data_IF_617598752115
#
_entry.id   IF_617598752115
#
_cell.length_a   1.000
_cell.length_b   1.000
_cell.length_c   1.000
_cell.angle_alpha   90.00
_cell.angle_beta   90.00
_cell.angle_gamma   90.00
#
_symmetry.space_group_name_H-M   'P 1'
#
loop_
_entity.id
_entity.type
_entity.pdbx_description
1 polymer ?
#
# COMPACT_ATOMS: atom_id res chain seq x y z
N UNK A 1 7.26 6.22 -20.17
CA UNK A 1 6.74 5.00 -20.16
C UNK A 1 4.87 5.00 -20.41
N UNK A 2 4.70 4.53 -21.19
CA UNK A 2 3.06 4.47 -21.73
C UNK A 2 2.70 3.24 -21.43
N UNK A 3 1.39 3.82 -20.85
CA UNK A 3 0.15 2.26 -20.53
C UNK A 3 -0.96 2.56 -21.76
N UNK A 4 -1.04 1.09 -22.76
CA UNK A 4 -2.27 1.22 -23.25
C UNK A 4 -3.40 0.15 -22.50
N UNK A 5 -4.74 0.07 -22.38
CA UNK A 5 -5.50 -0.91 -21.65
C UNK A 5 -6.42 -0.94 -22.95
N UNK A 6 -6.42 -2.47 -23.36
CA UNK A 6 -7.43 -3.32 -24.08
C UNK A 6 -8.56 -3.98 -23.13
N UNK A 7 -9.40 -4.53 -23.58
CA UNK A 7 -10.30 -5.45 -22.87
C UNK A 7 -9.92 -6.25 -21.29
N UNK A 8 -9.41 -6.92 -21.55
CA UNK A 8 -8.55 -8.03 -20.79
C UNK A 8 -7.04 -8.16 -20.59
N UNK A 9 -6.09 -6.97 -21.59
CA UNK A 9 -4.79 -6.76 -21.57
C UNK A 9 -4.49 -5.40 -21.05
N UNK A 10 -3.22 -5.11 -20.20
CA UNK A 10 -3.02 -4.06 -20.43
C UNK A 10 -1.08 -3.83 -20.81
N UNK A 11 -1.08 -3.21 -21.55
CA UNK A 11 0.46 -3.34 -22.17
C UNK A 11 1.36 -1.97 -21.75
N UNK A 12 2.47 -2.48 -20.90
CA UNK A 12 3.07 -1.54 -19.94
C UNK A 12 4.82 -1.53 -20.73
N UNK A 13 4.65 -0.02 -21.34
CA UNK A 13 6.42 -0.14 -22.00
C UNK A 13 7.04 0.91 -20.84
N UNK A 14 7.88 0.02 -20.37
CA UNK A 14 8.91 0.95 -19.44
C UNK A 14 10.00 1.56 -19.74
N UNK A 15 10.30 2.51 -18.77
CA UNK A 15 11.26 3.46 -19.26
C UNK A 15 12.83 3.35 -19.13
N UNK A 16 13.00 1.93 -18.50
CA UNK A 16 14.25 1.29 -18.41
C UNK A 16 14.08 0.05 -19.08
N UNK A 17 14.98 -0.38 -19.47
CA UNK A 17 14.82 -1.66 -19.85
C UNK A 17 15.06 -2.70 -18.85
N UNK A 18 14.56 -3.86 -18.07
CA UNK A 18 15.02 -4.73 -16.99
C UNK A 18 16.45 -5.11 -17.37
N UNK A 19 16.92 -5.03 -16.02
CA UNK A 19 18.50 -4.82 -16.24
C UNK A 19 18.76 -7.08 -15.66
N UNK A 20 17.28 -7.43 -15.24
CA UNK A 20 17.34 -8.24 -15.01
C UNK A 20 16.51 -9.40 -15.69
N UNK A 21 16.90 -11.20 -16.42
CA UNK A 21 16.29 -11.61 -16.82
C UNK A 21 15.54 -12.07 -15.96
N UNK A 22 13.84 -12.58 -16.15
CA UNK A 22 12.95 -12.59 -15.06
C UNK A 22 13.58 -13.95 -14.64
N UNK A 23 13.66 -14.35 -13.26
CA UNK A 23 14.20 -15.56 -13.00
C UNK A 23 13.13 -16.58 -12.95
N UNK A 24 13.56 -17.55 -13.35
CA UNK A 24 12.62 -18.92 -13.74
C UNK A 24 11.74 -18.91 -12.47
N UNK A 25 10.41 -18.96 -12.25
CA UNK A 25 9.21 -19.27 -11.49
C UNK A 25 9.88 -20.95 -10.29
N UNK A 26 10.69 -20.98 -9.68
CA UNK A 26 10.38 -21.58 -8.64
C UNK A 26 9.65 -21.64 -7.51
N UNK A 27 8.15 -22.58 -8.47
CA UNK A 27 7.22 -22.52 -7.06
C UNK A 27 7.75 -23.85 -5.66
N UNK A 28 7.92 -23.10 -4.82
CA UNK A 28 8.52 -24.02 -3.88
C UNK A 28 6.90 -23.75 -2.69
N UNK A 29 6.30 -24.48 -3.42
CA UNK A 29 5.02 -25.14 -2.22
C UNK A 29 5.03 -25.16 -1.03
N UNK A 30 5.91 -24.73 -0.10
CA UNK A 30 5.45 -24.70 1.25
C UNK A 30 4.58 -24.50 1.86
N UNK A 31 3.82 -24.75 2.69
CA UNK A 31 2.56 -24.54 3.88
C UNK A 31 2.84 -23.83 4.49
N UNK A 32 3.56 -23.00 4.62
CA UNK A 32 4.35 -22.44 5.38
C UNK A 32 3.64 -20.66 5.65
N UNK A 33 2.89 -19.85 6.02
CA UNK A 33 2.34 -18.55 6.07
C UNK A 33 4.05 -17.57 5.78
N UNK A 34 3.70 -17.45 4.54
CA UNK A 34 4.35 -16.12 3.86
C UNK A 34 5.52 -15.85 3.90
N UNK A 35 7.16 -16.83 4.68
CA UNK A 35 8.06 -16.38 3.70
C UNK A 35 8.50 -17.26 3.26
N UNK A 36 8.73 -17.64 1.92
CA UNK A 36 9.08 -18.53 1.20
C UNK A 36 10.71 -18.21 0.82
N UNK A 37 11.74 -18.73 1.70
CA UNK A 37 13.17 -18.65 1.95
C UNK A 37 13.68 -17.61 2.03
N UNK A 38 13.52 -16.58 2.23
CA UNK A 38 14.21 -15.23 2.51
C UNK A 38 13.96 -14.78 3.96
N UNK A 39 15.13 -15.11 5.02
CA UNK A 39 15.24 -14.49 6.17
C UNK A 39 15.89 -13.25 6.64
N UNK A 40 16.21 -12.20 5.53
CA UNK A 40 16.47 -11.04 5.98
C UNK A 40 16.21 -10.24 4.88
N UNK A 41 16.00 -8.47 5.66
CA UNK A 41 15.31 -7.54 4.78
C UNK A 41 16.20 -7.15 3.66
N UNK A 42 17.53 -7.48 3.77
CA UNK A 42 18.06 -7.74 2.47
C UNK A 42 18.24 -8.21 1.05
N UNK A 43 17.37 -9.92 1.32
CA UNK A 43 17.10 -10.61 0.63
C UNK A 43 16.06 -10.82 -0.26
N UNK A 44 15.29 -9.49 0.02
CA UNK A 44 13.52 -9.18 -0.01
C UNK A 44 13.86 -7.36 -0.50
N UNK A 45 15.06 -6.97 -0.73
CA UNK A 45 15.15 -5.64 -1.32
C UNK A 45 14.73 -5.56 -2.24
N UNK A 46 13.70 -4.59 -2.56
CA UNK A 46 13.08 -3.86 -3.68
C UNK A 46 13.83 -2.71 -4.46
N UNK A 47 14.17 -2.52 -5.49
CA UNK A 47 15.15 -1.74 -6.15
C UNK A 47 13.81 -0.67 -6.38
N UNK A 48 13.52 0.44 -5.31
CA UNK A 48 13.00 1.86 -6.14
C UNK A 48 14.26 2.71 -5.91
N UNK A 49 13.04 3.67 -6.47
CA UNK A 49 13.93 5.43 -6.01
C UNK A 49 13.00 5.83 -5.09
N UNK A 50 14.23 6.83 -4.50
CA UNK A 50 13.92 6.98 -3.07
C UNK A 50 12.21 7.65 -2.78
N UNK A 51 11.56 7.41 -1.64
CA UNK A 51 10.23 7.86 -1.96
C UNK A 51 10.31 9.66 -1.40
N UNK A 52 9.90 10.25 -2.36
CA UNK A 52 9.61 12.24 -1.93
C UNK A 52 9.49 12.18 -0.50
N UNK A 53 9.22 13.50 -0.17
CA UNK A 53 8.29 14.34 1.18
C UNK A 53 7.33 13.50 1.61
N UNK A 54 6.46 13.29 0.33
CA UNK A 54 5.13 12.81 1.03
C UNK A 54 4.15 14.34 1.05
N UNK A 55 2.68 13.48 1.41
CA UNK A 55 1.86 14.68 2.13
C UNK A 55 2.43 14.38 3.63
N UNK A 56 2.17 15.75 4.63
CA UNK A 56 1.79 15.84 5.46
C UNK A 56 0.19 15.85 5.96
N UNK A 57 -0.23 14.63 7.18
CA UNK A 57 -1.39 14.43 6.90
C UNK A 57 -1.87 15.16 8.59
N UNK A 58 -3.08 15.52 8.78
CA UNK A 58 -3.60 15.77 10.01
C UNK A 58 -3.82 14.72 11.10
N UNK A 59 -3.54 14.62 12.32
CA UNK A 59 -3.64 13.60 12.81
C UNK A 59 -5.38 12.96 13.33
N UNK A 60 -5.88 13.80 13.36
CA UNK A 60 -7.61 14.04 13.14
C UNK A 60 -8.11 13.32 11.45
N UNK A 61 -7.53 13.84 10.62
CA UNK A 61 -7.51 13.24 9.25
C UNK A 61 -7.28 11.27 9.26
N UNK A 62 -5.92 11.54 9.81
CA UNK A 62 -5.74 10.02 10.07
C UNK A 62 -6.32 9.10 10.73
N UNK A 63 -7.17 9.08 12.03
CA UNK A 63 -8.22 8.41 12.76
C UNK A 63 -9.13 8.22 11.92
N UNK A 64 -9.89 9.20 11.05
CA UNK A 64 -11.12 9.23 10.35
C UNK A 64 -10.97 8.34 9.06
N UNK A 65 -9.65 8.04 8.41
CA UNK A 65 -9.80 7.62 7.35
C UNK A 65 -9.96 5.99 7.14
N UNK A 66 -9.90 5.14 8.35
CA UNK A 66 -10.62 3.75 8.25
C UNK A 66 -12.30 4.16 8.24
N UNK A 67 -12.71 4.81 9.03
CA UNK A 67 -14.16 4.99 8.94
C UNK A 67 -14.75 5.13 6.80
N UNK A 68 -13.59 6.45 6.56
CA UNK A 68 -14.15 6.88 5.29
C UNK A 68 -14.18 5.50 4.09
N UNK A 69 -12.65 4.75 4.33
CA UNK A 69 -12.57 3.51 4.11
C UNK A 69 -13.60 2.19 3.88
N UNK A 70 -14.61 2.60 5.26
CA UNK A 70 -15.32 1.71 5.62
C UNK A 70 -16.98 2.29 4.42
N UNK A 71 -16.93 3.15 5.01
CA UNK A 71 -18.46 3.85 3.78
C UNK A 71 -18.73 3.28 2.47
N UNK A 72 -17.50 2.89 1.81
CA UNK A 72 -17.06 2.89 0.26
C UNK A 72 -16.95 1.37 0.41
N UNK A 73 -17.10 0.12 1.73
CA UNK A 73 -17.43 -1.63 1.02
C UNK A 73 -18.51 -1.81 1.11
N UNK A 74 -19.21 -1.87 -0.07
CA UNK A 74 -20.55 -2.40 -0.25
C UNK A 74 -20.57 -3.91 -0.11
N UNK A 75 -19.97 -4.31 -0.74
CA UNK A 75 -19.41 -6.23 -0.69
C UNK A 75 -19.44 -6.50 0.69
N UNK A 76 -18.61 -6.25 1.44
CA UNK A 76 -18.16 -6.02 2.92
C UNK A 76 -19.44 -6.00 3.30
N UNK A 77 -19.99 -5.23 3.55
CA UNK A 77 -21.73 -4.84 4.36
C UNK A 77 -22.82 -6.12 3.68
N UNK A 78 -22.54 -6.82 3.03
CA UNK A 78 -23.27 -7.80 2.52
C UNK A 78 -22.62 -9.35 3.05
N UNK A 79 -21.44 -9.39 3.60
CA UNK A 79 -20.96 -10.71 3.19
C UNK A 79 -19.61 -10.85 3.83
N UNK A 80 -19.34 -9.79 4.82
CA UNK A 80 -17.97 -9.86 6.08
C UNK A 80 -16.66 -10.21 5.55
N UNK A 81 -16.46 -11.02 4.13
CA UNK A 81 -15.73 -11.81 4.18
C UNK A 81 -14.28 -11.30 3.02
N UNK A 82 -14.47 -10.04 2.85
CA UNK A 82 -13.34 -8.95 1.67
C UNK A 82 -12.79 -8.14 2.72
N UNK A 83 -11.26 -8.38 1.71
CA UNK A 83 -10.17 -6.72 2.33
C UNK A 83 -11.41 -5.35 1.50
N UNK A 84 -10.49 -4.71 1.82
CA UNK A 84 -10.27 -2.99 1.07
C UNK A 84 -9.64 -2.20 1.20
N UNK A 85 -9.16 -1.60 -0.20
CA UNK A 85 -7.63 -0.61 0.05
C UNK A 85 -8.45 0.13 -0.61
N UNK A 86 -7.37 1.40 -0.21
CA UNK A 86 -8.16 3.05 -0.70
C UNK A 86 -6.94 3.80 -1.03
N UNK A 87 -7.19 4.51 -1.94
CA UNK A 87 -6.24 5.95 -2.02
C UNK A 87 -6.98 6.77 -1.03
N UNK A 88 -6.51 8.11 -1.19
CA UNK A 88 -6.90 8.98 -0.41
C UNK A 88 -5.84 10.32 -0.32
N UNK A 89 -6.66 11.62 -0.88
CA UNK A 89 -5.46 13.26 -0.63
C UNK A 89 -5.40 13.27 1.04
N UNK A 90 -4.69 13.91 1.06
CA UNK A 90 -4.30 14.25 2.30
C UNK A 90 -5.07 14.80 3.38
N UNK A 91 -6.12 15.64 2.58
CA UNK A 91 -7.28 16.04 3.26
C UNK A 91 -8.68 14.71 3.83
N UNK A 92 -8.40 13.23 3.37
CA UNK A 92 -8.96 12.74 3.64
C UNK A 92 -10.16 12.08 2.11
N UNK A 93 -9.73 13.04 1.34
CA UNK A 93 -11.03 12.33 0.52
C UNK A 93 -10.67 11.46 -0.57
N UNK A 94 -11.50 10.35 -0.87
CA UNK A 94 -11.28 9.42 -1.43
C UNK A 94 -10.64 9.43 -3.14
N UNK A 95 -9.81 8.51 -3.62
CA UNK A 95 -9.60 8.87 -5.03
C UNK A 95 -9.85 7.83 -5.77
N UNK A 96 -9.79 6.57 -4.89
CA UNK A 96 -10.53 5.21 -5.15
C UNK A 96 -10.26 4.50 -3.94
N UNK A 97 -11.65 3.52 -4.22
CA UNK A 97 -11.20 2.60 -3.16
C UNK A 97 -11.67 0.79 -4.05
N UNK A 98 -11.30 0.09 -3.67
CA UNK A 98 -11.29 -1.24 -4.09
C UNK A 98 -11.19 -2.50 -2.71
N UNK A 99 -12.13 -3.37 -3.28
CA UNK A 99 -12.57 -4.24 -2.84
C UNK A 99 -11.67 -5.79 -3.18
N UNK A 100 -11.44 -6.82 -2.47
CA UNK A 100 -11.06 -8.02 -2.57
C UNK A 100 -10.67 -8.98 -1.51
N UNK A 101 -10.97 -10.32 -2.15
CA UNK A 101 -10.63 -11.37 -0.93
C UNK A 101 -9.80 -11.22 -0.40
N UNK A 102 -8.19 -10.55 -1.15
CA UNK A 102 -7.19 -10.60 -0.61
C UNK A 102 -6.63 -9.65 0.07
N UNK A 103 -6.20 -9.19 0.68
CA UNK A 103 -6.00 -7.96 1.63
C UNK A 103 -4.83 -6.90 0.11
N UNK A 104 -3.55 -8.27 -0.71
CA UNK A 104 -3.01 -8.23 -1.24
C UNK A 104 -3.39 -7.46 -2.78
N UNK A 105 -4.27 -8.05 -3.08
CA UNK A 105 -4.90 -7.66 -4.20
C UNK A 105 -5.99 -6.38 -4.02
N UNK A 106 -6.08 -6.18 -3.27
CA UNK A 106 -6.87 -5.00 -3.06
C UNK A 106 -5.84 -3.63 -3.28
N UNK A 107 -5.05 -3.88 -2.36
CA UNK A 107 -3.60 -2.60 -3.07
C UNK A 107 -3.10 -2.82 -4.04
N UNK A 108 -3.39 -3.91 -5.23
CA UNK A 108 -2.70 -3.86 -6.21
C UNK A 108 -3.80 -3.46 -7.23
N UNK A 109 -5.45 -3.63 -7.28
CA UNK A 109 -6.28 -2.88 -7.65
C UNK A 109 -6.24 -1.31 -7.33
N UNK A 110 -5.81 -0.77 -5.97
CA UNK A 110 -5.92 0.54 -6.03
C UNK A 110 -4.74 1.40 -6.79
N UNK A 111 -3.75 0.29 -6.82
CA UNK A 111 -2.38 0.65 -7.34
C UNK A 111 -2.60 0.37 -8.67
N UNK A 112 -3.24 -0.14 -9.01
CA UNK A 112 -3.33 -0.67 -10.74
C UNK A 112 -4.45 0.45 -11.39
N UNK A 113 -5.10 0.96 -10.89
CA UNK A 113 -6.28 2.00 -11.18
C UNK A 113 -5.18 3.14 -11.34
N UNK A 114 -4.48 3.39 -10.24
CA UNK A 114 -3.88 4.97 -10.71
C UNK A 114 -2.47 4.36 -12.21
N UNK A 115 -1.97 3.37 -12.71
CA UNK A 115 -1.39 2.93 -13.42
C UNK A 115 -2.19 3.29 -14.48
N UNK A 116 -3.53 2.24 -14.67
CA UNK A 116 -4.46 2.76 -15.53
C UNK A 116 -5.05 3.99 -15.83
N UNK A 117 -4.91 5.12 -15.14
CA UNK A 117 -5.48 6.15 -15.15
C UNK A 117 -3.85 7.52 -15.69
N UNK A 118 -2.81 6.93 -15.84
CA UNK A 118 -1.00 7.33 -16.15
C UNK A 118 -0.76 8.35 -15.05
N UNK A 119 -1.62 8.25 -13.86
CA UNK A 119 -1.16 9.09 -13.05
C UNK A 119 -0.17 9.10 -12.19
N UNK A 120 0.89 8.24 -12.40
CA UNK A 120 1.90 7.60 -11.55
C UNK A 120 3.13 8.96 -11.59
N UNK A 121 3.59 8.86 -10.68
CA UNK A 121 4.06 7.91 -9.17
C UNK A 121 2.83 8.45 -8.44
N UNK A 122 1.97 7.95 -6.98
CA UNK A 122 1.07 8.22 -6.24
C UNK A 122 1.51 9.05 -5.24
N UNK A 123 2.35 10.08 -5.29
CA UNK A 123 3.43 10.99 -4.41
C UNK A 123 2.34 11.42 -3.32
N UNK A 124 1.18 12.00 -3.85
CA UNK A 124 0.40 13.04 -2.95
C UNK A 124 -0.56 12.60 -2.19
N UNK A 125 -0.31 11.43 -2.08
CA UNK A 125 -1.92 9.97 -1.47
C UNK A 125 -1.15 9.26 -0.42
N UNK A 126 -2.55 8.90 0.38
CA UNK A 126 -2.41 8.17 1.72
C UNK A 126 -2.81 6.58 1.38
N UNK A 127 -1.95 5.51 1.10
CA UNK A 127 -2.41 4.17 1.32
C UNK A 127 -3.63 3.98 2.57
N UNK A 128 -4.69 3.55 2.69
CA UNK A 128 -5.50 3.17 3.19
C UNK A 128 -5.61 1.16 3.34
N UNK A 129 -5.70 1.05 4.42
CA UNK A 129 -6.04 -0.61 3.90
C UNK A 129 -6.60 -1.07 5.61
N UNK A 130 -7.71 -1.90 4.97
CA UNK A 130 -8.62 -2.51 6.06
C UNK A 130 -8.07 -3.84 7.01
N UNK A 131 -6.36 -4.34 6.28
CA UNK A 131 -6.08 -5.58 7.14
C UNK A 131 -4.89 -5.36 7.40
N UNK A 132 -4.44 -6.55 7.75
CA UNK A 132 -2.96 -6.78 8.25
C UNK A 132 -1.56 -5.83 7.64
N UNK A 133 -0.92 -5.21 7.71
CA UNK A 133 0.31 -4.51 6.91
C UNK A 133 1.54 -5.62 6.88
N UNK A 134 1.68 -6.35 5.74
CA UNK A 134 2.65 -6.93 5.56
C UNK A 134 3.62 -6.06 4.97
N UNK A 135 5.35 -7.01 5.19
CA UNK A 135 6.41 -5.80 4.25
C UNK A 135 6.07 -5.99 2.81
N UNK A 136 5.13 -6.66 2.25
CA UNK A 136 5.00 -6.66 0.45
C UNK A 136 3.84 -6.13 0.34
N UNK A 137 3.09 -5.64 1.21
CA UNK A 137 2.03 -4.49 0.92
C UNK A 137 3.06 -3.13 1.26
N UNK A 138 4.15 -2.83 2.07
CA UNK A 138 5.05 -1.60 2.35
C UNK A 138 5.94 -1.28 0.57
N UNK A 139 6.26 -3.10 -0.14
CA UNK A 139 6.96 -2.95 -0.92
C UNK A 139 6.02 -1.82 -1.67
N UNK A 140 4.72 -2.82 -2.35
CA UNK A 140 3.88 -2.51 -3.21
C UNK A 140 3.60 -0.98 -3.55
N UNK A 141 3.34 -0.01 -2.09
CA UNK A 141 3.11 1.01 -1.93
C UNK A 141 4.35 2.12 -2.19
N UNK A 142 5.42 1.57 -1.96
CA UNK A 142 7.02 2.10 -1.66
C UNK A 142 7.13 2.62 -3.26
N UNK A 143 7.24 1.19 -4.48
CA UNK A 143 6.83 1.31 -5.55
C UNK A 143 6.06 1.80 -6.22
N UNK A 144 4.92 2.61 -5.79
CA UNK A 144 4.13 3.00 -6.25
C UNK A 144 4.02 4.72 -6.05
N UNK A 145 5.17 4.84 -5.15
CA UNK A 145 5.37 6.41 -4.65
C UNK A 145 4.63 6.78 -3.65
N UNK A 146 3.88 5.57 -2.55
CA UNK A 146 2.86 6.23 -1.73
C UNK A 146 3.95 6.54 -0.06
N UNK A 147 3.95 7.34 0.34
CA UNK A 147 4.65 7.60 1.05
C UNK A 147 4.08 7.41 2.40
N UNK A 148 3.03 7.29 2.65
CA UNK A 148 2.08 7.18 3.83
C UNK A 148 0.70 5.52 3.81
N UNK A 149 0.93 5.02 4.86
CA UNK A 149 0.14 4.06 4.61
C UNK A 149 -0.66 3.88 6.03
N UNK A 150 -1.66 4.06 6.24
CA UNK A 150 -2.81 3.85 7.24
C UNK A 150 -3.59 2.66 7.07
N UNK A 151 -3.07 1.62 8.32
CA UNK A 151 -4.07 0.57 9.03
C UNK A 151 -4.94 0.55 10.22
N UNK A 152 -6.04 0.19 9.36
CA UNK A 152 -6.89 -0.30 10.95
C UNK A 152 -5.91 -1.44 11.73
N UNK A 153 -6.03 -2.32 10.94
CA UNK A 153 -4.77 -3.69 11.79
C UNK A 153 -3.60 -3.55 11.93
N UNK A 154 -3.00 -4.38 12.36
CA UNK A 154 -1.31 -4.88 12.88
C UNK A 154 -0.69 -4.43 11.91
N UNK A 155 0.61 -3.83 11.34
CA UNK A 155 1.91 -4.20 10.93
C UNK A 155 2.74 -5.71 11.54
N UNK A 156 3.09 -6.21 10.31
CA UNK A 156 4.15 -7.35 11.07
C UNK A 156 5.47 -6.40 11.22
N UNK A 157 6.71 -7.17 12.29
CA UNK A 157 7.84 -6.40 12.48
C UNK A 157 8.92 -6.08 10.92
N UNK A 158 8.76 -7.10 10.15
CA UNK A 158 9.16 -7.13 9.18
C UNK A 158 8.39 -5.82 8.11
N UNK A 159 7.44 -5.74 8.20
CA UNK A 159 6.70 -4.46 7.49
C UNK A 159 7.60 -3.26 8.12
N UNK A 160 7.53 -2.88 9.76
CA UNK A 160 8.07 -2.15 9.97
C UNK A 160 9.15 -1.75 10.01
N UNK A 161 10.73 -3.07 10.31
CA UNK A 161 11.67 -2.69 9.08
C UNK A 161 12.12 -2.14 7.75
N UNK A 162 10.86 -3.12 6.98
CA UNK A 162 10.82 -2.02 5.63
C UNK A 162 10.23 -1.06 5.28
N UNK A 163 9.47 -0.25 6.38
CA UNK A 163 8.88 1.29 6.36
C UNK A 163 9.84 1.91 6.38
N UNK A 164 11.00 1.68 7.86
CA UNK A 164 12.13 1.97 7.68
C UNK A 164 13.23 2.59 6.82
N UNK A 165 13.39 1.19 6.22
CA UNK A 165 14.50 1.65 5.27
C UNK A 165 13.87 2.06 4.03
N UNK A 166 12.68 2.01 3.89
CA UNK A 166 12.12 2.78 2.65
C UNK A 166 11.75 4.22 2.58
N UNK A 167 12.27 4.36 3.96
CA UNK A 167 11.49 6.18 4.23
C UNK A 167 9.80 6.21 4.10
N UNK A 168 9.22 4.94 4.66
CA UNK A 168 7.53 5.39 4.53
C UNK A 168 7.11 5.50 5.54
N UNK A 169 6.06 6.18 6.19
CA UNK A 169 4.90 6.54 7.14
C UNK A 169 4.17 5.45 7.25
N UNK A 170 4.26 4.89 8.55
CA UNK A 170 3.03 3.49 8.95
C UNK A 170 2.60 4.01 9.82
N UNK A 171 1.70 3.94 10.20
CA UNK A 171 0.37 3.95 11.22
C UNK A 171 -0.44 2.89 11.32
N UNK A 172 -0.75 2.15 12.34
CA UNK A 172 -1.43 0.53 12.42
C UNK A 172 -2.65 1.48 13.32
N UNK A 173 -2.95 0.17 13.63
CA UNK A 173 -4.35 -0.13 14.74
C UNK A 173 -5.32 1.25 15.00
N UNK A 174 -5.01 1.86 13.45
CA UNK A 174 -6.18 3.38 13.68
C UNK A 174 -7.39 2.28 13.52
N UNK A 175 -8.27 2.78 14.79
CA UNK A 175 -9.88 2.97 15.44
C UNK A 175 -9.81 3.45 16.31
N UNK A 176 -11.04 3.49 16.59
CA UNK A 176 -12.14 4.61 18.05
C UNK A 176 -11.34 5.68 18.05
N UNK A 177 -10.56 6.63 16.94
CA UNK A 177 -9.98 8.02 17.46
C UNK A 177 -8.68 7.72 17.74
N UNK A 178 -8.04 6.60 17.96
CA UNK A 178 -6.66 5.88 17.98
C UNK A 178 -5.60 5.58 17.26
N UNK A 179 -4.50 6.07 17.41
CA UNK A 179 -3.72 5.40 15.94
C UNK A 179 -2.25 4.93 16.65
N UNK A 180 -1.68 4.34 16.36
CA UNK A 180 -0.10 4.05 16.41
C UNK A 180 1.00 4.17 15.00
N UNK A 181 1.92 5.07 15.46
CA UNK A 181 2.95 5.57 14.57
C UNK A 181 4.09 4.39 14.65
N UNK A 182 4.13 3.85 14.04
CA UNK A 182 5.23 2.76 14.14
C UNK A 182 6.76 3.18 13.36
N UNK A 183 6.66 4.30 12.13
CA UNK A 183 7.49 5.22 11.24
C UNK A 183 6.98 6.39 10.41
N UNK A 184 8.06 7.10 10.24
CA UNK A 184 7.90 8.19 9.53
C UNK A 184 6.84 8.96 10.21
N UNK A 185 7.01 9.76 11.14
CA UNK A 185 6.08 10.75 12.19
C UNK A 185 6.52 12.13 12.18
N UNK A 186 6.92 12.56 10.94
CA UNK A 186 7.36 13.92 10.35
C UNK A 186 6.38 13.70 9.35
N UNK A 187 5.26 12.66 8.90
CA UNK A 187 4.50 13.20 8.25
C UNK A 187 3.56 13.54 8.63
N UNK A 188 2.79 12.95 9.57
CA UNK A 188 1.85 13.27 10.76
C UNK A 188 1.79 14.57 11.46
N UNK A 189 0.85 15.42 10.74
CA UNK A 189 0.53 16.24 12.56
C UNK A 189 -0.41 16.64 12.55
N UNK A 190 -0.10 16.81 14.42
CA UNK A 190 -0.62 16.28 16.10
C UNK A 190 -1.44 17.50 16.36
N UNK A 191 -0.80 18.94 15.73
CA UNK A 191 -0.89 20.20 16.28
C UNK A 191 -2.48 20.93 15.56
N UNK A 192 -2.86 20.30 14.14
CA UNK A 192 -3.95 20.40 13.29
C UNK A 192 -5.02 20.06 13.52
#
# INVERSE_FOLDING_TARGET
GAVRAGADVVTVTLRRALGAQPAPRSFLASASCGAGGKTSVSDIAVDTEPLGPGPVVAASVVVDLPERLRASQRVFERTGGLHAAGRFGPTGAAVVVREDVGRHNAVDKVIGAGVLAGGMPLADEVLVVSGRVSFEIVQKAAVAGLAVIVAVSAPSSLAVATARRLGLTLVGFVRDGSANVYTGRERIDLDA
#
